data_IF_800496408458
#
_entry.id   IF_800496408458
#
_cell.length_a   1.000
_cell.length_b   1.000
_cell.length_c   1.000
_cell.angle_alpha   90.00
_cell.angle_beta   90.00
_cell.angle_gamma   90.00
#
_symmetry.space_group_name_H-M   'P 1'
#
loop_
_entity.id
_entity.type
_entity.pdbx_description
1 polymer ?
#
# COMPACT_ATOMS: atom_id res chain seq x y z
N UNK A 1 0.80 34.77 -15.57
CA UNK A 1 -0.15 33.71 -16.57
C UNK A 1 0.81 33.15 -17.58
N UNK A 2 1.33 31.84 -17.23
CA UNK A 2 2.38 31.26 -18.47
C UNK A 2 1.87 29.94 -18.02
N UNK A 3 1.00 29.34 -19.18
CA UNK A 3 0.31 28.02 -19.30
C UNK A 3 1.85 27.06 -19.96
N UNK A 4 2.01 25.86 -18.64
CA UNK A 4 2.65 24.98 -19.42
C UNK A 4 2.00 23.81 -20.05
N UNK A 5 2.42 23.77 -21.45
CA UNK A 5 1.78 22.96 -22.53
C UNK A 5 2.68 21.51 -22.43
N UNK A 6 2.14 20.58 -21.96
CA UNK A 6 2.57 19.31 -22.06
C UNK A 6 2.77 18.44 -23.16
N UNK A 7 3.89 18.53 -24.11
CA UNK A 7 4.08 17.77 -25.29
C UNK A 7 3.97 17.01 -25.00
N UNK A 8 3.04 16.02 -26.02
CA UNK A 8 3.21 14.54 -26.46
C UNK A 8 4.03 14.11 -27.12
N UNK A 9 5.00 12.90 -26.72
CA UNK A 9 5.91 12.22 -27.32
C UNK A 9 5.33 11.55 -28.10
N UNK A 10 5.03 11.74 -29.99
CA UNK A 10 4.34 11.07 -30.92
C UNK A 10 5.79 10.47 -31.56
N UNK A 11 5.84 8.89 -31.36
CA UNK A 11 6.96 8.38 -32.08
C UNK A 11 6.67 7.70 -33.24
N UNK A 12 6.87 8.54 -34.38
CA UNK A 12 6.57 7.99 -35.88
C UNK A 12 7.86 6.88 -36.02
N UNK A 13 7.01 5.93 -36.23
CA UNK A 13 8.17 4.99 -37.34
C UNK A 13 8.03 5.01 -38.60
N UNK A 14 8.75 6.15 -39.59
CA UNK A 14 9.25 6.27 -41.07
C UNK A 14 9.70 4.84 -41.21
N UNK A 15 8.82 4.31 -42.46
CA UNK A 15 9.88 2.67 -43.53
C UNK A 15 8.76 2.88 -44.42
N UNK A 16 8.77 4.32 -45.41
CA UNK A 16 8.17 4.53 -46.93
C UNK A 16 9.49 3.44 -47.71
N UNK A 17 9.78 2.48 -47.99
CA UNK A 17 10.16 2.07 -49.44
C UNK A 17 9.25 2.39 -50.47
N UNK A 18 8.74 3.34 -51.30
CA UNK A 18 7.97 2.73 -52.39
C UNK A 18 8.84 2.41 -53.92
N UNK A 19 8.40 1.23 -54.28
CA UNK A 19 8.99 1.00 -55.38
C UNK A 19 7.61 0.75 -56.27
N UNK A 20 7.68 1.67 -57.42
CA UNK A 20 6.51 1.71 -58.44
C UNK A 20 7.23 0.96 -59.54
N UNK A 21 6.50 -0.27 -59.96
CA UNK A 21 6.91 -1.11 -60.97
C UNK A 21 5.48 -2.40 -61.19
N UNK A 22 4.80 -1.41 -62.26
CA UNK A 22 4.03 -2.28 -63.13
C UNK A 22 2.52 -2.88 -62.15
N UNK A 23 1.85 -2.37 -62.48
CA UNK A 23 0.41 -2.75 -62.66
C UNK A 23 -0.32 -3.29 -61.62
N UNK A 24 0.28 -4.16 -60.95
CA UNK A 24 -0.23 -5.00 -60.00
C UNK A 24 -0.28 -4.71 -58.40
N UNK A 25 -0.97 -4.54 -57.50
CA UNK A 25 -0.69 -3.41 -56.30
C UNK A 25 -0.21 -4.81 -55.66
N UNK A 26 0.60 -5.23 -55.05
CA UNK A 26 1.60 -5.88 -53.72
C UNK A 26 0.89 -5.68 -52.53
N UNK A 27 -0.78 -5.85 -52.12
CA UNK A 27 -0.78 -6.03 -50.36
C UNK A 27 0.01 -6.64 -49.96
N UNK A 28 0.79 -5.82 -49.22
CA UNK A 28 2.10 -5.85 -48.16
C UNK A 28 1.09 -5.89 -47.18
N UNK A 29 0.84 -7.21 -46.58
CA UNK A 29 0.14 -7.94 -45.44
C UNK A 29 1.08 -8.22 -44.45
N UNK A 30 1.22 -7.00 -43.62
CA UNK A 30 2.42 -6.93 -42.52
C UNK A 30 2.15 -8.60 -41.71
N UNK A 31 2.63 -8.92 -41.50
CA UNK A 31 2.67 -9.60 -40.91
C UNK A 31 2.39 -9.15 -39.46
N UNK A 32 1.22 -9.68 -38.57
CA UNK A 32 1.23 -8.98 -37.10
C UNK A 32 2.09 -10.21 -36.55
N UNK A 33 2.83 -9.78 -35.73
CA UNK A 33 3.73 -10.37 -35.82
C UNK A 33 2.62 -10.94 -33.99
N UNK A 34 2.49 -12.10 -33.36
CA UNK A 34 1.79 -12.42 -32.69
C UNK A 34 2.28 -11.66 -31.50
N UNK A 35 1.92 -10.97 -30.57
CA UNK A 35 1.99 -9.69 -29.36
C UNK A 35 2.15 -10.91 -28.47
N UNK A 36 3.21 -11.46 -27.70
CA UNK A 36 3.31 -12.21 -26.84
C UNK A 36 2.71 -11.66 -26.14
N UNK A 37 1.88 -12.46 -25.40
CA UNK A 37 0.46 -12.24 -24.49
C UNK A 37 1.36 -11.13 -23.42
N UNK A 38 0.18 -10.45 -22.99
CA UNK A 38 0.53 -9.55 -21.91
C UNK A 38 0.91 -10.18 -20.73
N UNK A 39 1.61 -9.66 -20.17
CA UNK A 39 1.90 -11.00 -18.40
C UNK A 39 0.70 -10.51 -17.39
N UNK A 40 0.39 -11.88 -17.83
CA UNK A 40 -1.25 -11.94 -16.82
C UNK A 40 -0.62 -11.16 -15.69
N UNK A 41 -2.03 -10.14 -14.99
CA UNK A 41 -2.81 -9.09 -13.71
C UNK A 41 -1.76 -10.15 -12.94
N UNK A 42 -1.00 -9.57 -11.89
CA UNK A 42 -1.09 -10.21 -10.42
C UNK A 42 -2.28 -10.51 -10.16
N UNK A 43 -2.52 -11.60 -8.74
CA UNK A 43 -4.10 -12.14 -8.05
C UNK A 43 -3.86 -11.72 -6.52
N UNK A 44 -4.63 -11.34 -6.01
CA UNK A 44 -4.35 -11.49 -4.63
C UNK A 44 -5.22 -12.18 -3.80
N UNK A 45 -4.74 -12.88 -3.05
CA UNK A 45 -5.45 -14.02 -1.90
C UNK A 45 -5.09 -13.54 -1.01
N UNK A 46 -6.55 -14.18 -0.31
CA UNK A 46 -6.87 -14.28 1.19
C UNK A 46 -5.51 -15.15 2.10
N UNK A 47 -4.31 -14.33 2.73
CA UNK A 47 -3.55 -15.42 3.38
C UNK A 47 -4.09 -15.13 5.03
N UNK A 48 -4.54 -14.19 5.54
CA UNK A 48 -5.02 -14.25 7.10
C UNK A 48 -5.42 -12.50 7.48
N UNK A 49 -6.02 -12.46 8.44
CA UNK A 49 -6.61 -11.34 8.97
C UNK A 49 -5.97 -11.71 10.57
N UNK A 50 -5.32 -10.17 10.97
CA UNK A 50 -4.73 -9.91 12.20
C UNK A 50 -5.17 -8.47 13.14
N UNK A 51 -5.84 -8.77 13.54
CA UNK A 51 -6.66 -8.61 14.82
C UNK A 51 -5.49 -8.18 16.07
N UNK A 52 -4.99 -6.83 16.34
CA UNK A 52 -4.41 -5.95 17.47
C UNK A 52 -5.24 -5.84 18.43
N UNK A 53 -4.61 -5.83 19.79
CA UNK A 53 -5.07 -5.10 20.92
C UNK A 53 -3.97 -4.12 21.05
N UNK A 54 -4.53 -2.99 21.26
CA UNK A 54 -3.86 -1.63 21.75
C UNK A 54 -4.02 -0.64 22.92
N UNK A 55 -3.21 -0.21 23.92
CA UNK A 55 -3.45 0.86 24.61
C UNK A 55 -3.81 2.30 24.34
N UNK A 56 -4.68 2.68 25.21
CA UNK A 56 -4.44 4.62 24.77
C UNK A 56 -3.13 5.10 24.55
N UNK A 57 -3.90 6.37 23.34
CA UNK A 57 -2.19 6.62 23.20
C UNK A 57 -1.51 7.49 24.01
N UNK A 58 0.20 7.38 24.19
CA UNK A 58 0.75 8.23 24.47
C UNK A 58 1.45 9.53 23.77
N UNK A 59 0.92 10.77 24.30
CA UNK A 59 1.11 11.90 23.62
C UNK A 59 2.74 12.28 24.12
N UNK A 60 3.48 12.46 23.51
CA UNK A 60 4.83 12.66 23.53
C UNK A 60 4.73 14.31 23.13
N UNK A 61 4.14 14.81 22.57
CA UNK A 61 3.82 16.31 22.21
C UNK A 61 4.47 16.40 20.57
N UNK A 62 4.52 18.04 20.14
CA UNK A 62 5.03 18.45 19.51
C UNK A 62 6.33 18.38 18.88
N UNK A 63 6.86 18.11 17.46
CA UNK A 63 7.98 17.73 16.96
C UNK A 63 7.76 18.42 15.49
N UNK A 64 8.74 18.61 14.87
CA UNK A 64 9.20 19.49 13.59
C UNK A 64 8.17 19.00 12.68
N UNK A 65 7.62 17.29 12.44
CA UNK A 65 6.90 16.91 11.03
C UNK A 65 5.56 17.20 11.48
N UNK A 66 4.75 17.34 13.10
CA UNK A 66 3.58 17.53 13.36
C UNK A 66 3.78 16.88 15.03
N UNK A 67 2.47 16.53 15.43
CA UNK A 67 2.55 15.76 16.72
C UNK A 67 2.94 14.41 16.94
N UNK A 68 3.70 13.88 17.57
CA UNK A 68 4.49 12.77 18.16
C UNK A 68 3.51 11.63 18.95
N UNK A 69 2.97 10.84 18.51
CA UNK A 69 2.24 9.75 19.78
C UNK A 69 2.36 8.33 19.29
N UNK A 70 2.95 7.36 20.44
CA UNK A 70 2.76 5.92 20.33
C UNK A 70 1.73 5.43 20.86
N UNK A 71 1.32 4.27 20.47
CA UNK A 71 0.15 3.37 20.68
C UNK A 71 0.75 2.13 20.86
N UNK A 72 0.80 1.79 22.25
CA UNK A 72 1.90 0.26 22.35
C UNK A 72 0.37 -0.96 22.15
N UNK A 73 1.13 -1.77 21.57
CA UNK A 73 0.19 -3.41 20.95
C UNK A 73 0.50 -4.63 22.65
N UNK A 74 -0.55 -4.51 22.83
CA UNK A 74 -0.72 -5.18 24.20
C UNK A 74 -1.22 -6.86 23.58
N UNK A 75 -1.09 -6.87 22.75
CA UNK A 75 -1.38 -8.38 22.02
C UNK A 75 -2.44 -8.81 20.95
N UNK A 76 -2.74 -9.92 20.54
CA UNK A 76 -3.96 -10.04 19.61
C UNK A 76 -3.66 -11.47 18.84
N UNK A 77 -4.14 -11.64 17.59
CA UNK A 77 -5.04 -12.88 17.03
C UNK A 77 -4.54 -12.82 15.65
N UNK A 78 -4.07 -13.79 15.25
CA UNK A 78 -3.61 -13.82 13.66
C UNK A 78 -4.24 -15.17 13.50
N UNK A 79 -5.28 -14.81 11.92
CA UNK A 79 -6.08 -16.60 11.70
C UNK A 79 -6.12 -16.05 9.65
N UNK A 80 -5.69 -17.97 9.57
CA UNK A 80 -6.12 -17.50 8.26
C UNK A 80 -5.25 -18.84 7.42
N UNK A 81 -5.89 -18.85 5.92
CA UNK A 81 -5.34 -20.33 5.96
C UNK A 81 -3.60 -19.94 5.19
N UNK A 82 -2.84 -18.96 5.89
CA UNK A 82 -1.50 -18.80 5.22
C UNK A 82 -0.37 -19.03 6.27
N UNK A 83 -1.33 -18.05 7.83
CA UNK A 83 -0.31 -18.05 8.97
C UNK A 83 -1.87 -18.23 9.95
N UNK A 84 -1.41 -18.67 10.95
CA UNK A 84 -1.91 -18.71 12.37
C UNK A 84 -1.10 -18.53 13.43
N UNK A 85 -1.75 -17.77 14.46
CA UNK A 85 -0.77 -17.83 15.77
C UNK A 85 -1.16 -16.47 16.88
N UNK A 86 -0.47 -15.77 17.54
CA UNK A 86 -0.89 -14.42 18.17
C UNK A 86 0.18 -13.56 18.23
N UNK A 87 -0.33 -11.80 18.30
CA UNK A 87 0.55 -11.09 18.24
C UNK A 87 1.03 -10.46 19.78
N UNK A 88 2.24 -10.76 19.81
CA UNK A 88 3.08 -10.70 21.35
C UNK A 88 2.73 -8.88 21.99
N UNK A 89 2.95 -8.98 22.95
CA UNK A 89 3.04 -7.58 23.85
C UNK A 89 4.54 -7.48 23.50
N UNK A 90 4.11 -6.25 23.84
CA UNK A 90 5.82 -5.35 23.10
C UNK A 90 6.14 -4.76 22.24
N UNK A 91 5.45 -4.99 21.29
CA UNK A 91 5.45 -3.89 19.82
C UNK A 91 4.62 -2.69 20.06
N UNK A 92 4.66 -1.45 19.49
CA UNK A 92 3.59 -0.35 19.15
C UNK A 92 3.75 0.46 17.76
N UNK A 93 2.45 1.51 18.19
CA UNK A 93 2.13 1.88 16.44
C UNK A 93 3.13 3.62 16.76
N UNK A 94 4.05 3.36 16.41
CA UNK A 94 4.63 5.16 16.24
C UNK A 94 4.52 6.16 15.21
N UNK A 95 3.10 6.92 15.74
CA UNK A 95 2.76 7.52 15.02
C UNK A 95 3.36 8.83 14.82
N UNK A 96 2.94 9.89 13.61
CA UNK A 96 3.31 11.40 13.51
C UNK A 96 2.05 11.71 12.70
N UNK A 97 1.19 12.39 13.13
CA UNK A 97 -0.16 13.21 13.38
C UNK A 97 0.41 14.94 12.45
N UNK A 98 0.30 14.86 11.41
CA UNK A 98 0.32 16.23 10.57
C UNK A 98 -0.74 17.00 10.63
N UNK A 99 -0.40 18.29 10.63
CA UNK A 99 -1.55 19.43 10.55
C UNK A 99 -2.49 19.13 9.43
N UNK A 100 -1.59 18.72 8.23
CA UNK A 100 -2.86 18.44 7.64
C UNK A 100 -3.98 17.14 7.78
N UNK A 101 -3.97 16.33 8.68
CA UNK A 101 -4.56 15.67 8.99
C UNK A 101 -4.06 14.52 8.52
N UNK A 102 -2.71 14.09 7.98
CA UNK A 102 -2.14 13.10 7.70
C UNK A 102 -1.61 12.11 8.55
N UNK A 103 -1.74 11.24 8.92
CA UNK A 103 -1.29 10.09 10.13
C UNK A 103 0.04 9.46 9.79
N UNK A 104 1.21 9.32 9.91
CA UNK A 104 2.50 8.85 9.30
C UNK A 104 2.42 7.57 10.18
N UNK A 105 2.20 6.31 9.96
CA UNK A 105 2.41 5.19 10.92
C UNK A 105 3.69 4.29 10.86
N UNK A 106 4.76 4.10 11.48
CA UNK A 106 5.83 2.84 11.79
C UNK A 106 5.53 1.81 12.96
N UNK A 107 4.48 1.15 12.53
CA UNK A 107 4.37 0.23 13.35
C UNK A 107 5.28 -1.18 13.66
N UNK A 108 5.26 -1.26 14.46
CA UNK A 108 6.29 -3.00 14.68
C UNK A 108 5.94 -3.58 15.88
N UNK A 109 5.82 -5.03 15.41
CA UNK A 109 5.80 -5.90 16.43
C UNK A 109 5.99 -7.56 16.09
N UNK A 110 6.28 -8.48 17.04
CA UNK A 110 6.18 -10.00 16.82
C UNK A 110 5.01 -10.43 17.01
N UNK A 111 5.03 -11.37 15.66
CA UNK A 111 3.92 -12.78 16.18
C UNK A 111 4.45 -13.88 16.70
N UNK A 112 4.05 -14.39 17.22
CA UNK A 112 4.26 -15.94 17.45
C UNK A 112 3.77 -16.95 16.60
N UNK A 113 3.96 -17.46 16.01
CA UNK A 113 2.88 -18.68 15.19
C UNK A 113 2.64 -19.61 16.31
N UNK A 114 1.31 -20.58 15.56
CA UNK A 114 1.24 -21.59 16.15
C UNK A 114 2.03 -22.92 16.68
N UNK A 115 2.98 -22.92 15.80
CA UNK A 115 4.36 -24.00 15.51
C UNK A 115 5.21 -23.14 16.56
N UNK A 116 5.05 -21.64 17.63
CA UNK A 116 5.96 -21.34 18.09
C UNK A 116 7.27 -20.21 17.50
N UNK A 117 7.08 -19.92 15.93
CA UNK A 117 8.36 -19.69 15.70
C UNK A 117 7.81 -18.00 15.89
N UNK A 118 8.47 -17.09 15.75
CA UNK A 118 8.74 -15.53 15.87
C UNK A 118 8.90 -14.86 14.32
N UNK A 119 7.93 -14.23 14.78
CA UNK A 119 7.86 -13.25 13.00
C UNK A 119 7.99 -11.80 13.37
N UNK A 120 8.81 -10.85 12.98
CA UNK A 120 9.12 -9.81 13.46
C UNK A 120 8.41 -8.75 12.22
N UNK A 121 7.34 -8.05 12.20
CA UNK A 121 6.87 -7.26 11.48
C UNK A 121 7.06 -5.83 11.46
N UNK A 122 7.72 -5.59 10.87
CA UNK A 122 7.36 -4.31 10.33
C UNK A 122 6.53 -3.57 8.90
N UNK A 123 5.90 -2.55 9.56
CA UNK A 123 4.05 -2.31 8.93
C UNK A 123 4.15 -0.71 8.86
N UNK A 124 5.19 -0.25 7.99
CA UNK A 124 4.85 1.28 7.88
C UNK A 124 3.91 1.87 7.02
N UNK A 125 2.88 2.92 7.34
CA UNK A 125 1.76 2.87 6.78
C UNK A 125 1.40 4.87 6.78
N UNK A 126 0.45 4.79 6.27
CA UNK A 126 -0.44 6.12 6.28
C UNK A 126 -2.00 6.09 6.17
N UNK A 127 -2.35 6.73 7.24
CA UNK A 127 -3.67 7.08 7.45
C UNK A 127 -4.15 8.71 7.05
N UNK A 128 -5.04 9.04 6.26
CA UNK A 128 -6.05 9.96 5.97
C UNK A 128 -7.45 9.98 5.77
N UNK A 129 -8.09 11.00 6.11
CA UNK A 129 -9.74 11.31 6.37
C UNK A 129 -9.88 12.65 6.90
N UNK A 130 -11.20 13.02 6.17
CA UNK A 130 -11.53 14.56 6.72
C UNK A 130 -11.76 14.52 8.64
N UNK A 131 -11.42 15.63 8.55
CA UNK A 131 -11.37 15.85 10.17
C UNK A 131 -12.86 15.56 10.98
N UNK A 132 -13.90 15.58 10.24
CA UNK A 132 -15.24 15.68 11.12
C UNK A 132 -14.91 13.47 10.87
N UNK A 133 -14.51 13.14 10.11
CA UNK A 133 -14.52 11.35 10.32
C UNK A 133 -13.60 10.84 10.90
N UNK A 134 -12.38 11.72 11.22
CA UNK A 134 -10.96 11.99 11.62
C UNK A 134 -11.40 12.09 13.15
N UNK A 135 -12.28 12.99 13.67
CA UNK A 135 -13.06 12.96 15.03
C UNK A 135 -13.46 11.88 15.65
N UNK A 136 -14.42 10.86 14.69
CA UNK A 136 -15.26 10.47 15.25
C UNK A 136 -14.54 9.17 15.18
N UNK A 137 -13.48 8.97 14.60
CA UNK A 137 -12.81 7.47 14.72
C UNK A 137 -12.42 7.16 15.88
N UNK A 138 -11.82 9.16 16.13
CA UNK A 138 -10.69 9.08 17.45
C UNK A 138 -11.51 8.89 18.58
N UNK A 139 -12.84 9.06 18.28
CA UNK A 139 -14.10 8.92 19.58
C UNK A 139 -14.24 7.51 19.77
N UNK A 140 -14.17 6.55 18.86
CA UNK A 140 -14.41 4.96 19.14
C UNK A 140 -15.51 4.75 17.96
N UNK A 141 -15.88 5.70 17.10
CA UNK A 141 -17.63 5.82 17.03
C UNK A 141 -17.28 4.83 15.47
N UNK A 142 -18.52 4.28 14.84
CA UNK A 142 -18.37 3.60 14.02
C UNK A 142 -18.05 4.54 12.63
N UNK A 143 -17.53 4.75 11.68
CA UNK A 143 -17.33 5.37 10.34
C UNK A 143 -17.68 4.44 9.18
N UNK A 144 -17.77 5.04 8.27
CA UNK A 144 -17.65 4.47 6.85
C UNK A 144 -16.08 4.16 6.21
N UNK A 145 -15.23 3.04 6.26
CA UNK A 145 -14.20 2.72 6.02
C UNK A 145 -13.16 3.32 4.44
N UNK A 146 -14.49 3.04 3.39
CA UNK A 146 -14.21 4.53 2.50
C UNK A 146 -14.42 5.92 2.59
N UNK A 147 -14.47 6.09 3.80
CA UNK A 147 -14.48 7.57 3.79
C UNK A 147 -12.80 7.59 4.40
N UNK A 148 -12.33 6.28 4.85
CA UNK A 148 -10.55 6.48 5.55
C UNK A 148 -9.76 6.13 4.80
N UNK A 149 -8.69 6.94 4.06
CA UNK A 149 -7.52 6.50 3.17
C UNK A 149 -6.37 5.48 4.06
N UNK A 150 -6.36 4.19 4.24
CA UNK A 150 -5.38 3.80 5.33
C UNK A 150 -4.61 2.55 4.12
N UNK A 151 -3.27 2.86 4.33
CA UNK A 151 -2.63 1.26 3.65
C UNK A 151 -1.30 1.78 4.35
N UNK A 152 -0.97 0.43 4.65
CA UNK A 152 0.09 -0.22 5.05
C UNK A 152 0.94 -1.24 3.94
N UNK A 153 2.38 -1.22 4.47
CA UNK A 153 3.10 -2.17 3.73
C UNK A 153 4.03 -3.02 4.85
N UNK A 154 3.45 -4.68 4.56
CA UNK A 154 4.06 -5.36 5.97
C UNK A 154 5.27 -5.47 5.13
N UNK A 155 6.53 -6.20 5.96
CA UNK A 155 7.69 -6.07 5.59
C UNK A 155 7.90 -7.40 7.15
N UNK A 156 8.53 -8.36 6.48
CA UNK A 156 8.54 -9.72 6.78
C UNK A 156 9.75 -9.91 7.17
N UNK A 157 10.60 -9.87 8.59
CA UNK A 157 11.71 -10.54 8.98
C UNK A 157 11.63 -11.82 9.85
N UNK A 158 11.89 -13.03 8.98
CA UNK A 158 12.14 -14.23 10.19
C UNK A 158 13.35 -14.50 10.25
N UNK A 159 13.53 -15.08 11.67
CA UNK A 159 14.62 -15.20 12.68
C UNK A 159 14.91 -16.77 12.58
N UNK A 160 15.91 -17.08 12.24
CA UNK A 160 15.69 -18.91 12.33
C UNK A 160 16.20 -18.79 13.57
#
# INVERSE_FOLDING_TARGET
MRHLTVGRVLVAAFGLSLCCVNGNALVVRAAQGTAKGAPAAPRLTFAFELRATVAAPTELGQVANGRRRIIDITGGVVEGPGLKGKVRPGGADWQIVRADGFTELDTRYTIETDKGQLVYVQNPGMRHAPPDVMKKLLAGEAVDPALVYFRTQRRWVHYQ
#
